data_IF_500308737153
#
_entry.id   IF_500308737153
#
_cell.length_a   1.000
_cell.length_b   1.000
_cell.length_c   1.000
_cell.angle_alpha   90.00
_cell.angle_beta   90.00
_cell.angle_gamma   90.00
#
_symmetry.space_group_name_H-M   'P 1'
#
loop_
_entity.id
_entity.type
_entity.pdbx_description
1 polymer ?
#
# COMPACT_ATOMS: atom_id res chain seq x y z
N UNK A 1 25.36 -27.71 -16.46
CA UNK A 1 25.46 -28.12 -14.87
C UNK A 1 23.68 -27.56 -14.35
N UNK A 2 23.10 -26.61 -14.90
CA UNK A 2 21.84 -26.21 -14.44
C UNK A 2 20.35 -27.19 -13.82
N UNK A 3 20.36 -28.50 -15.04
CA UNK A 3 19.21 -29.55 -14.96
C UNK A 3 19.52 -30.26 -13.83
N UNK A 4 20.59 -30.39 -13.24
CA UNK A 4 20.68 -31.13 -11.83
C UNK A 4 19.90 -30.46 -10.51
N UNK A 5 19.99 -29.32 -10.99
CA UNK A 5 19.73 -27.99 -9.88
C UNK A 5 17.99 -28.11 -10.07
N UNK A 6 17.17 -28.46 -10.99
CA UNK A 6 15.98 -28.04 -11.81
C UNK A 6 15.26 -29.54 -10.96
N UNK A 7 16.19 -30.51 -10.82
CA UNK A 7 15.12 -31.93 -10.67
C UNK A 7 15.19 -32.09 -9.09
N UNK A 8 16.21 -31.28 -8.51
CA UNK A 8 16.60 -31.48 -6.76
C UNK A 8 15.39 -30.52 -6.21
N UNK A 9 14.57 -29.42 -6.82
CA UNK A 9 13.42 -29.04 -6.66
C UNK A 9 12.08 -29.36 -6.90
N UNK A 10 12.04 -30.57 -8.02
CA UNK A 10 10.78 -30.84 -8.00
C UNK A 10 10.39 -32.75 -7.43
N UNK A 11 11.06 -32.40 -6.76
CA UNK A 11 10.96 -33.51 -5.74
C UNK A 11 10.43 -33.67 -5.11
N UNK A 12 10.26 -32.36 -4.06
CA UNK A 12 9.87 -31.81 -2.91
C UNK A 12 7.99 -31.40 -2.50
N UNK A 13 7.89 -31.84 -3.76
CA UNK A 13 5.72 -32.35 -3.54
C UNK A 13 5.05 -33.44 -3.29
N UNK A 14 4.94 -33.54 -1.81
CA UNK A 14 4.07 -34.86 -1.38
C UNK A 14 4.21 -35.19 -0.11
N UNK A 15 3.32 -33.95 0.52
CA UNK A 15 2.55 -34.22 1.87
C UNK A 15 1.22 -33.76 2.57
N UNK A 16 0.02 -34.31 1.79
CA UNK A 16 -1.05 -34.13 2.29
C UNK A 16 -1.97 -34.17 3.54
N UNK A 17 -2.90 -33.83 4.09
CA UNK A 17 -2.75 -33.18 5.57
C UNK A 17 -3.45 -33.86 6.76
N UNK A 18 -3.01 -33.89 7.81
CA UNK A 18 -3.87 -33.97 8.77
C UNK A 18 -4.03 -32.78 10.31
N UNK A 19 -5.21 -32.95 11.30
CA UNK A 19 -5.36 -31.64 11.32
C UNK A 19 -5.28 -31.74 13.12
N UNK A 20 -4.70 -30.57 13.33
CA UNK A 20 -4.73 -29.56 15.02
C UNK A 20 -3.41 -28.85 14.64
N UNK A 21 -3.50 -27.48 15.04
CA UNK A 21 -4.30 -27.07 15.99
C UNK A 21 -4.65 -25.31 15.69
N UNK A 22 -5.96 -24.54 15.54
CA UNK A 22 -6.15 -23.10 15.50
C UNK A 22 -5.03 -22.50 15.56
N UNK A 23 -4.44 -21.74 15.06
CA UNK A 23 -3.53 -20.37 15.94
C UNK A 23 -4.64 -19.66 16.51
N UNK A 24 -4.93 -20.14 17.74
CA UNK A 24 -5.86 -18.89 18.68
C UNK A 24 -5.23 -17.15 18.08
N UNK A 25 -6.27 -16.77 17.01
CA UNK A 25 -6.19 -15.15 16.76
C UNK A 25 -6.12 -14.74 18.10
N UNK A 26 -5.15 -13.55 18.52
CA UNK A 26 -4.31 -12.97 19.50
C UNK A 26 -5.48 -11.65 18.83
N UNK A 27 -6.57 -11.40 19.30
CA UNK A 27 -7.21 -10.33 19.01
C UNK A 27 -5.95 -8.96 19.58
N UNK A 28 -5.81 -8.28 18.30
CA UNK A 28 -5.10 -6.72 19.09
C UNK A 28 -6.13 -6.06 19.58
N UNK A 29 -5.71 -5.62 20.77
CA UNK A 29 -6.98 -5.16 21.90
C UNK A 29 -7.28 -4.06 20.66
N UNK A 30 -8.57 -3.78 20.50
CA UNK A 30 -9.45 -2.64 19.55
C UNK A 30 -9.02 -1.47 20.61
N UNK A 31 -8.36 -0.63 19.97
CA UNK A 31 -7.88 0.99 20.58
C UNK A 31 -8.75 1.25 22.07
N UNK A 32 -8.99 1.30 23.04
CA UNK A 32 -10.00 1.93 23.90
C UNK A 32 -10.15 3.40 22.93
N UNK A 33 -11.48 3.45 22.93
CA UNK A 33 -11.97 4.66 22.10
C UNK A 33 -11.41 6.03 23.19
N UNK A 34 -9.88 6.64 22.34
CA UNK A 34 -9.64 7.65 23.34
C UNK A 34 -10.27 8.90 23.19
N UNK A 35 -10.24 9.78 24.63
CA UNK A 35 -11.05 10.94 24.70
C UNK A 35 -11.54 11.53 23.41
N UNK A 36 -12.70 11.72 23.21
CA UNK A 36 -13.07 12.53 22.08
C UNK A 36 -12.30 14.00 21.77
N UNK A 37 -11.11 13.79 21.29
CA UNK A 37 -10.43 15.01 20.40
C UNK A 37 -11.81 15.76 19.86
N UNK A 38 -11.33 17.01 20.27
CA UNK A 38 -11.82 18.09 19.29
C UNK A 38 -11.27 18.65 18.83
N UNK A 39 -12.08 18.05 17.16
CA UNK A 39 -11.70 18.83 15.76
C UNK A 39 -12.02 20.10 15.28
N UNK A 40 -11.60 21.02 14.98
CA UNK A 40 -11.58 22.50 14.46
C UNK A 40 -12.73 22.21 13.61
N UNK A 41 -12.95 20.88 12.88
CA UNK A 41 -13.68 20.85 11.81
C UNK A 41 -13.95 19.57 11.17
N UNK A 42 -15.65 19.34 11.06
CA UNK A 42 -15.82 17.85 10.20
C UNK A 42 -14.91 17.43 9.31
N UNK A 43 -14.17 17.55 8.36
CA UNK A 43 -12.97 17.40 7.38
C UNK A 43 -11.84 16.91 7.59
N UNK A 44 -11.19 17.44 8.91
CA UNK A 44 -10.25 17.14 9.87
C UNK A 44 -10.46 15.77 10.71
N UNK A 45 -11.62 15.99 11.49
CA UNK A 45 -11.97 14.75 11.80
C UNK A 45 -11.71 13.73 10.98
N UNK A 46 -12.36 14.03 10.42
CA UNK A 46 -12.81 12.32 9.06
C UNK A 46 -11.32 12.17 8.39
N UNK A 47 -10.28 13.11 8.29
CA UNK A 47 -9.14 12.46 8.01
C UNK A 47 -8.15 12.19 8.87
N UNK A 48 -8.62 12.40 9.91
CA UNK A 48 -7.80 11.69 11.13
C UNK A 48 -8.33 10.42 11.58
N UNK A 49 -9.82 10.48 11.66
CA UNK A 49 -10.15 8.98 11.20
C UNK A 49 -10.32 8.01 10.56
N UNK A 50 -9.96 8.38 9.94
CA UNK A 50 -9.83 7.82 8.22
C UNK A 50 -8.58 7.24 7.58
N UNK A 51 -7.60 7.79 8.36
CA UNK A 51 -5.99 8.05 7.69
C UNK A 51 -5.82 6.88 7.58
N UNK A 52 -5.73 5.80 8.26
CA UNK A 52 -5.79 4.35 8.44
C UNK A 52 -5.67 3.77 6.56
N UNK A 53 -7.40 3.91 6.99
CA UNK A 53 -7.93 3.01 5.68
C UNK A 53 -7.37 3.48 4.38
N UNK A 54 -8.10 4.96 4.11
CA UNK A 54 -7.37 5.90 3.19
C UNK A 54 -5.80 5.45 3.03
N UNK A 55 -5.02 6.06 3.61
CA UNK A 55 -3.62 5.47 3.59
C UNK A 55 -3.23 4.01 3.11
N UNK A 56 -3.64 3.10 3.13
CA UNK A 56 -4.18 1.31 2.88
C UNK A 56 -4.50 1.60 1.61
N UNK A 57 -5.95 2.09 1.27
CA UNK A 57 -6.17 2.13 -0.04
C UNK A 57 -5.19 2.60 -1.30
N UNK A 58 -4.93 3.74 -0.74
CA UNK A 58 -3.66 4.46 -1.82
C UNK A 58 -2.81 3.71 -2.00
N UNK A 59 -2.13 3.06 -0.78
CA UNK A 59 -0.75 2.12 -1.06
C UNK A 59 -0.87 0.56 -2.32
N UNK A 60 -2.50 0.15 -1.79
CA UNK A 60 -2.63 -0.74 -3.14
C UNK A 60 -2.37 -0.34 -4.27
N UNK A 61 -3.60 0.68 -4.55
CA UNK A 61 -3.56 1.15 -5.73
C UNK A 61 -2.46 1.59 -6.60
N UNK A 62 -1.25 1.49 -6.20
CA UNK A 62 0.15 2.23 -6.30
C UNK A 62 0.39 1.62 -7.34
N UNK A 63 0.96 -0.10 -6.96
CA UNK A 63 1.47 -1.01 -7.79
C UNK A 63 0.51 -1.01 -9.09
N UNK A 64 -0.83 -1.43 -8.87
CA UNK A 64 -1.65 -1.54 -10.16
C UNK A 64 -1.78 -0.44 -11.14
N UNK A 65 -1.53 0.98 -10.64
CA UNK A 65 -1.40 2.23 -11.31
C UNK A 65 -0.23 2.20 -12.20
N UNK A 66 1.22 1.90 -11.26
CA UNK A 66 2.38 2.05 -11.98
C UNK A 66 2.45 0.87 -13.23
N UNK A 67 2.10 -0.24 -12.91
CA UNK A 67 1.95 -0.62 -13.70
C UNK A 67 0.89 -0.84 -15.16
N UNK A 68 0.20 0.06 -14.87
CA UNK A 68 -1.06 0.52 -15.93
C UNK A 68 -0.36 1.38 -17.05
N UNK A 69 0.61 1.84 -16.40
CA UNK A 69 1.25 3.47 -16.95
C UNK A 69 0.38 4.78 -16.58
N UNK A 70 -0.60 4.64 -15.23
CA UNK A 70 -1.21 5.69 -15.04
C UNK A 70 -0.40 6.16 -13.72
N UNK A 71 -0.86 7.48 -13.43
CA UNK A 71 -0.72 8.31 -12.34
C UNK A 71 -1.38 7.62 -11.22
N UNK A 72 -0.34 7.71 -10.03
CA UNK A 72 -0.64 7.28 -8.67
C UNK A 72 -1.52 8.10 -7.97
N UNK A 73 -1.87 8.94 -8.22
CA UNK A 73 -2.51 10.23 -7.59
C UNK A 73 -4.32 10.44 -8.08
N UNK A 74 -4.09 10.19 -9.48
CA UNK A 74 -5.58 10.90 -10.07
C UNK A 74 -5.68 9.88 -11.72
N UNK A 75 -5.00 8.64 -11.54
CA UNK A 75 -5.30 8.06 -12.62
C UNK A 75 -5.27 8.00 -14.29
N UNK A 76 -5.10 9.61 -14.70
CA UNK A 76 -4.69 10.00 -15.51
C UNK A 76 -3.42 9.35 -16.12
N UNK A 77 -3.25 9.18 -17.54
CA UNK A 77 -1.83 8.85 -18.33
C UNK A 77 -0.48 9.40 -17.61
N UNK A 78 0.29 8.44 -17.27
CA UNK A 78 1.78 9.10 -16.51
C UNK A 78 2.43 9.54 -17.99
N UNK A 79 3.71 10.59 -17.47
CA UNK A 79 4.50 10.83 -18.24
C UNK A 79 5.62 9.72 -18.46
N UNK A 80 6.15 10.25 -19.91
CA UNK A 80 7.08 8.89 -19.89
C UNK A 80 8.15 8.91 -19.11
N UNK A 81 8.87 7.54 -18.65
CA UNK A 81 9.64 7.49 -17.56
C UNK A 81 9.52 8.01 -16.00
N UNK A 82 8.13 8.13 -15.75
CA UNK A 82 7.77 8.43 -14.55
C UNK A 82 6.43 8.37 -13.67
N UNK A 83 6.29 8.19 -12.97
CA UNK A 83 4.55 7.89 -11.97
C UNK A 83 3.85 8.76 -11.80
N UNK A 84 4.10 9.69 -12.28
CA UNK A 84 2.59 10.99 -12.15
C UNK A 84 2.92 11.65 -13.67
N UNK A 85 1.45 12.29 -14.07
CA UNK A 85 1.13 12.93 -14.98
C UNK A 85 1.86 14.26 -14.97
N UNK A 86 1.53 15.01 -16.18
CA UNK A 86 2.24 16.18 -15.74
C UNK A 86 1.92 17.27 -14.96
N UNK A 87 0.66 17.67 -14.91
CA UNK A 87 0.25 18.02 -13.41
C UNK A 87 0.71 17.94 -12.71
N UNK A 88 0.49 16.51 -12.04
CA UNK A 88 1.61 15.73 -10.62
C UNK A 88 2.74 15.72 -10.25
N UNK A 89 3.02 16.01 -11.45
CA UNK A 89 4.78 16.30 -11.47
C UNK A 89 5.47 17.26 -11.60
N UNK A 90 4.46 18.52 -11.97
CA UNK A 90 5.10 20.03 -11.87
C UNK A 90 4.74 20.43 -9.98
N UNK A 91 3.35 19.84 -9.69
CA UNK A 91 3.37 20.29 -8.26
C UNK A 91 4.89 19.10 -7.71
N UNK A 92 4.95 18.06 -8.11
CA UNK A 92 5.76 17.31 -6.84
C UNK A 92 7.27 18.32 -6.85
N UNK A 93 7.53 19.23 -8.43
CA UNK A 93 8.24 19.79 -8.44
C UNK A 93 9.21 21.00 -7.50
N UNK A 94 7.57 21.58 -7.55
CA UNK A 94 7.45 23.13 -6.74
C UNK A 94 7.50 22.35 -5.10
N UNK A 95 6.74 21.10 -5.18
CA UNK A 95 7.14 20.55 -3.50
C UNK A 95 8.67 20.44 -2.78
N UNK A 96 9.39 19.63 -3.91
CA UNK A 96 10.97 19.17 -4.18
C UNK A 96 11.85 20.32 -4.09
N UNK A 97 11.51 21.99 -4.62
CA UNK A 97 12.06 22.93 -4.19
C UNK A 97 12.14 23.64 -3.03
N UNK A 98 11.15 23.96 -2.75
CA UNK A 98 10.43 24.18 -1.21
C UNK A 98 11.09 22.88 -0.28
N UNK A 99 11.23 22.25 -0.13
CA UNK A 99 11.93 21.02 0.83
C UNK A 99 13.39 21.46 0.59
N UNK A 100 14.03 21.91 -0.32
CA UNK A 100 15.67 21.71 -0.33
C UNK A 100 16.20 23.08 -1.10
N UNK A 101 14.75 24.07 -0.67
CA UNK A 101 15.39 25.63 -0.38
C UNK A 101 15.49 26.13 1.30
#
# INVERSE_FOLDING_TARGET
>A
MFKKLLEKLKSKSASKPTPASTPTKVSKPKPAKSSKKAYPNRFLKFYHENKGRVNKNRRSMYTEHRKAGLCVRCTKKSAPGIVFCSYHQQKQNKYNKIARS
#
